data_IF_768211308281
#
_entry.id   IF_768211308281
#
_cell.length_a   1.000
_cell.length_b   1.000
_cell.length_c   1.000
_cell.angle_alpha   90.00
_cell.angle_beta   90.00
_cell.angle_gamma   90.00
#
_symmetry.space_group_name_H-M   'P 1'
#
loop_
_entity.id
_entity.type
_entity.pdbx_description
1 polymer ?
#
# COMPACT_ATOMS: atom_id res chain seq x y z
N UNK A 1 -3.26 -34.18 47.63
CA UNK A 1 -3.03 -34.87 46.70
C UNK A 1 -4.13 -35.64 46.21
N UNK A 2 -4.06 -35.54 44.91
CA UNK A 2 -4.95 -35.95 43.90
C UNK A 2 -4.20 -36.44 42.76
N UNK A 3 -4.26 -37.68 41.58
CA UNK A 3 -3.59 -38.26 41.14
C UNK A 3 -3.32 -37.93 39.90
N UNK A 4 -2.11 -38.51 39.28
CA UNK A 4 -1.24 -37.96 38.44
C UNK A 4 -1.72 -37.85 36.71
N UNK A 5 -2.65 -38.44 36.58
CA UNK A 5 -3.74 -38.65 34.93
C UNK A 5 -4.04 -36.84 34.73
N UNK A 6 -3.74 -35.55 35.07
CA UNK A 6 -3.90 -34.23 34.88
C UNK A 6 -3.39 -33.54 34.43
N UNK A 7 -1.80 -34.21 33.63
CA UNK A 7 -0.67 -33.06 33.46
C UNK A 7 -0.53 -33.09 32.13
N UNK A 8 -1.21 -33.19 30.90
CA UNK A 8 -0.82 -33.73 29.69
C UNK A 8 -1.77 -32.90 28.63
N UNK A 9 -2.41 -31.96 28.91
CA UNK A 9 -3.40 -31.05 28.06
C UNK A 9 -3.03 -29.49 28.64
N UNK A 10 -2.22 -28.82 29.00
CA UNK A 10 -2.38 -27.88 28.97
C UNK A 10 -1.43 -27.11 28.31
N UNK A 11 -1.60 -26.21 27.01
CA UNK A 11 -0.81 -25.51 25.80
C UNK A 11 0.66 -25.10 27.05
N UNK A 12 1.63 -25.19 26.42
CA UNK A 12 2.92 -24.73 26.95
C UNK A 12 3.34 -23.34 26.21
N UNK A 13 3.19 -22.26 27.37
CA UNK A 13 3.41 -21.26 27.40
C UNK A 13 4.93 -21.37 26.40
N UNK A 14 5.29 -20.80 25.04
CA UNK A 14 6.84 -20.56 25.09
C UNK A 14 6.79 -19.20 24.50
N UNK A 15 7.50 -18.94 25.06
CA UNK A 15 7.12 -17.27 24.64
C UNK A 15 8.59 -17.25 23.30
N UNK A 16 7.75 -16.49 22.20
CA UNK A 16 8.51 -15.60 21.10
C UNK A 16 7.27 -14.94 20.47
N UNK A 17 7.85 -13.73 20.96
CA UNK A 17 6.84 -12.96 20.28
C UNK A 17 5.44 -13.43 19.07
N UNK A 18 4.58 -12.84 19.27
CA UNK A 18 2.98 -12.83 18.61
C UNK A 18 2.34 -14.23 18.19
N UNK A 19 2.26 -15.12 19.24
CA UNK A 19 1.02 -16.13 18.62
C UNK A 19 0.17 -16.45 20.15
N UNK A 20 -1.26 -16.02 19.77
CA UNK A 20 -2.40 -16.23 20.99
C UNK A 20 -2.98 -17.47 20.41
N UNK A 21 -2.96 -18.76 20.53
CA UNK A 21 -3.76 -19.40 19.82
C UNK A 21 -4.97 -19.94 20.44
N UNK A 22 -6.42 -19.91 20.33
CA UNK A 22 -7.84 -20.03 21.07
C UNK A 22 -8.22 -21.31 20.35
N UNK A 23 -8.17 -22.41 20.78
CA UNK A 23 -8.90 -23.54 20.15
C UNK A 23 -10.10 -23.77 20.35
N UNK A 24 -11.34 -23.40 19.82
CA UNK A 24 -12.61 -23.57 20.38
C UNK A 24 -13.16 -24.54 19.06
N UNK A 25 -14.08 -25.58 20.30
CA UNK A 25 -13.95 -27.22 19.50
C UNK A 25 -15.29 -27.40 18.46
N UNK A 26 -16.49 -26.25 17.99
CA UNK A 26 -17.39 -26.45 17.42
C UNK A 26 -17.13 -25.96 16.39
N UNK A 27 -17.66 -25.88 14.76
CA UNK A 27 -17.89 -25.87 13.56
C UNK A 27 -16.22 -25.86 12.90
N UNK A 28 -16.34 -26.80 11.88
CA UNK A 28 -15.79 -26.91 10.69
C UNK A 28 -16.12 -26.01 9.78
N UNK A 29 -15.25 -24.81 10.06
CA UNK A 29 -15.15 -23.70 8.92
C UNK A 29 -13.67 -23.03 9.45
N UNK A 30 -13.05 -23.06 8.13
CA UNK A 30 -11.50 -22.54 8.31
C UNK A 30 -12.21 -21.40 7.76
N UNK A 31 -12.81 -20.14 8.75
CA UNK A 31 -12.41 -18.63 8.91
C UNK A 31 -10.74 -18.50 9.16
N UNK A 32 -10.16 -18.46 8.27
CA UNK A 32 -9.11 -17.67 8.17
C UNK A 32 -9.13 -16.11 8.21
N UNK A 33 -9.47 -15.66 9.55
CA UNK A 33 -10.07 -14.82 9.77
C UNK A 33 -9.17 -13.56 10.03
N UNK A 34 -7.94 -14.06 9.73
CA UNK A 34 -6.30 -12.72 8.92
C UNK A 34 -6.29 -12.26 7.55
N UNK A 35 -7.42 -12.82 6.91
CA UNK A 35 -6.84 -12.51 5.16
C UNK A 35 -8.04 -11.80 4.12
N UNK A 36 -9.16 -10.99 4.26
CA UNK A 36 -10.21 -10.27 4.15
C UNK A 36 -10.46 -9.38 4.55
N UNK A 37 -9.20 -8.22 4.38
CA UNK A 37 -9.37 -6.56 4.12
C UNK A 37 -8.42 -6.47 3.00
N UNK A 38 -8.58 -7.16 1.86
CA UNK A 38 -7.75 -6.87 0.75
C UNK A 38 -9.03 -6.02 -0.28
N UNK A 39 -9.52 -4.79 0.33
CA UNK A 39 -10.38 -3.72 -0.13
C UNK A 39 -9.51 -3.45 -0.26
N UNK A 40 -9.22 -2.95 -1.88
CA UNK A 40 -8.26 -2.37 -2.16
C UNK A 40 -8.68 -0.81 -1.52
N UNK A 41 -8.41 -0.23 -0.79
CA UNK A 41 -8.27 1.03 0.38
C UNK A 41 -8.35 2.33 -0.91
N UNK A 42 -9.70 2.88 -0.54
CA UNK A 42 -9.88 4.02 -1.54
C UNK A 42 -8.97 4.90 -1.53
N UNK A 43 -8.00 5.20 -2.75
CA UNK A 43 -6.56 5.91 -2.30
C UNK A 43 -7.30 7.47 -2.60
N UNK A 44 -7.54 8.53 -1.78
CA UNK A 44 -7.61 9.68 -2.32
C UNK A 44 -7.11 10.26 -3.46
N UNK A 45 -7.53 11.09 -4.29
CA UNK A 45 -6.34 12.00 -4.76
C UNK A 45 -6.69 13.44 -4.78
N UNK A 46 -5.69 14.34 -4.24
CA UNK A 46 -6.35 15.70 -4.53
C UNK A 46 -6.47 16.14 -5.81
N UNK A 47 -7.25 16.90 -5.96
CA UNK A 47 -7.36 17.30 -7.58
C UNK A 47 -6.80 18.43 -8.21
N UNK A 48 -5.81 18.74 -7.45
CA UNK A 48 -4.65 19.68 -7.99
C UNK A 48 -3.84 18.42 -9.12
N UNK A 49 -3.42 17.46 -8.12
CA UNK A 49 -2.31 16.36 -8.38
C UNK A 49 -3.84 15.77 -9.60
N UNK A 50 -4.96 15.43 -10.02
CA UNK A 50 -5.55 15.22 -10.72
C UNK A 50 -5.53 15.86 -11.74
N UNK A 51 -6.02 17.04 -11.60
CA UNK A 51 -5.94 18.09 -13.12
C UNK A 51 -4.51 18.19 -13.46
N UNK A 52 -3.10 17.91 -12.90
CA UNK A 52 -1.98 18.20 -13.01
C UNK A 52 -1.56 16.43 -14.42
N UNK A 53 -2.18 15.68 -13.57
CA UNK A 53 -1.77 14.08 -14.52
C UNK A 53 -3.07 14.72 -16.02
N UNK A 54 -4.12 15.15 -15.69
CA UNK A 54 -5.18 15.07 -16.91
C UNK A 54 -4.76 16.07 -17.68
N UNK A 55 -4.15 16.81 -17.49
CA UNK A 55 -3.63 17.72 -18.33
C UNK A 55 -2.34 17.70 -19.24
N UNK A 56 -1.20 16.68 -18.55
CA UNK A 56 0.06 16.23 -18.75
C UNK A 56 0.04 15.74 -20.15
N UNK A 57 -1.27 14.74 -20.90
CA UNK A 57 -0.66 13.79 -21.51
C UNK A 57 0.00 12.51 -21.68
N UNK A 58 0.79 12.26 -20.41
CA UNK A 58 1.73 11.55 -19.47
C UNK A 58 0.91 10.56 -18.40
N UNK A 59 1.28 9.51 -18.39
CA UNK A 59 1.77 8.46 -17.35
C UNK A 59 2.33 9.03 -16.19
N UNK A 60 1.85 8.56 -15.03
CA UNK A 60 3.15 9.20 -13.77
C UNK A 60 2.85 7.69 -12.96
N UNK A 61 3.97 7.48 -11.66
CA UNK A 61 3.72 6.60 -11.00
C UNK A 61 4.44 7.77 -9.60
N UNK A 62 3.51 6.72 -8.56
CA UNK A 62 3.65 7.44 -7.20
C UNK A 62 4.51 5.96 -7.03
N UNK A 63 6.27 6.72 -6.24
CA UNK A 63 7.18 5.47 -5.80
C UNK A 63 7.43 6.00 -4.62
N UNK A 64 8.44 5.58 -3.97
CA UNK A 64 9.14 6.02 -2.80
C UNK A 64 10.90 6.30 -3.23
N UNK A 65 11.04 7.26 -2.98
CA UNK A 65 12.71 7.60 -3.05
C UNK A 65 13.16 7.86 -1.82
N UNK A 66 14.27 8.09 -1.54
CA UNK A 66 15.27 8.41 0.04
C UNK A 66 14.26 9.98 0.41
N UNK A 67 14.20 11.08 0.15
CA UNK A 67 12.78 11.71 0.33
C UNK A 67 11.09 11.61 0.74
N UNK A 68 11.26 10.60 0.98
CA UNK A 68 9.72 10.00 0.50
C UNK A 68 8.91 9.76 -0.57
N UNK A 69 7.24 9.40 -0.32
CA UNK A 69 6.69 9.18 -1.49
C UNK A 69 7.04 10.49 -2.70
N UNK A 70 6.99 9.90 -3.89
CA UNK A 70 7.09 10.87 -4.84
C UNK A 70 6.49 10.38 -5.93
N UNK A 71 6.08 11.31 -6.94
CA UNK A 71 5.01 11.20 -8.44
C UNK A 71 5.91 11.65 -9.47
N UNK A 72 6.83 10.67 -10.19
CA UNK A 72 7.42 11.29 -11.55
C UNK A 72 7.25 10.00 -12.38
N UNK A 73 7.13 10.71 -14.10
CA UNK A 73 6.61 10.12 -15.30
C UNK A 73 6.70 9.06 -14.70
N UNK A 74 6.08 7.95 -15.94
CA UNK A 74 6.32 7.01 -15.87
C UNK A 74 7.58 6.11 -16.78
N UNK A 75 7.92 7.11 -17.50
CA UNK A 75 9.30 6.90 -18.61
C UNK A 75 10.28 7.61 -17.22
N UNK A 76 10.39 7.97 -16.37
CA UNK A 76 11.45 8.10 -15.36
C UNK A 76 11.17 6.92 -14.20
N UNK A 77 10.40 6.18 -13.99
CA UNK A 77 10.22 5.09 -13.11
C UNK A 77 8.98 4.45 -13.57
N UNK A 78 9.66 3.16 -14.57
CA UNK A 78 8.53 2.38 -14.91
C UNK A 78 7.48 1.67 -14.14
N UNK A 79 6.05 2.07 -14.58
CA UNK A 79 5.03 0.98 -14.07
C UNK A 79 5.73 -0.19 -13.40
N UNK A 80 5.19 -1.23 -12.27
CA UNK A 80 5.17 -2.49 -12.30
C UNK A 80 3.73 -3.00 -12.43
N UNK A 81 3.50 -4.35 -13.00
CA UNK A 81 2.46 -4.55 -13.06
C UNK A 81 1.83 -4.65 -11.92
N UNK A 82 2.05 -5.31 -10.77
CA UNK A 82 1.07 -5.05 -9.63
C UNK A 82 0.89 -3.69 -8.95
N UNK A 83 1.32 -2.60 -9.64
CA UNK A 83 0.87 -1.32 -9.03
C UNK A 83 -0.27 -1.05 -9.59
N UNK A 84 -1.29 -0.32 -8.31
CA UNK A 84 -2.60 0.13 -8.19
C UNK A 84 -2.59 1.11 -9.97
N UNK A 85 -3.56 1.17 -10.33
CA UNK A 85 -3.56 2.06 -11.49
C UNK A 85 -4.81 2.83 -11.37
N UNK A 86 -4.87 4.06 -11.24
CA UNK A 86 -5.91 4.80 -10.99
C UNK A 86 -5.81 5.56 -11.85
N UNK A 87 -6.95 6.16 -12.93
CA UNK A 87 -7.11 6.64 -14.68
C UNK A 87 -8.07 8.27 -14.00
N UNK A 88 -6.87 8.63 -14.58
CA UNK A 88 -7.24 10.64 -14.81
C UNK A 88 -7.26 10.95 -15.93
N UNK A 89 -8.94 10.79 -16.42
CA UNK A 89 -9.16 10.67 -17.92
C UNK A 89 -8.49 9.76 -19.00
N UNK A 90 -7.79 10.21 -19.95
CA UNK A 90 -6.73 9.11 -20.60
C UNK A 90 -5.66 8.66 -19.61
N UNK A 91 -4.78 9.34 -18.92
CA UNK A 91 -3.58 9.17 -18.43
C UNK A 91 -3.94 8.33 -17.23
N UNK A 92 -2.91 7.84 -16.68
CA UNK A 92 -3.08 6.60 -15.62
C UNK A 92 -1.90 7.42 -14.53
N UNK A 93 -2.35 7.52 -13.25
CA UNK A 93 -0.93 7.19 -12.18
C UNK A 93 -1.01 5.69 -11.35
N UNK A 94 0.52 5.49 -11.78
CA UNK A 94 0.61 3.94 -11.17
C UNK A 94 0.88 3.97 -9.92
N UNK A 95 0.19 4.19 -8.81
CA UNK A 95 0.83 3.80 -7.32
C UNK A 95 1.39 2.11 -6.75
N UNK A 96 2.97 1.97 -6.55
CA UNK A 96 3.06 1.37 -6.05
C UNK A 96 2.36 0.54 -5.08
N UNK A 97 1.94 -1.27 -5.02
CA UNK A 97 1.30 -1.69 -4.53
C UNK A 97 1.99 -1.66 -2.68
N UNK A 98 3.42 -1.24 -2.82
CA UNK A 98 3.82 -1.23 -1.74
C UNK A 98 3.39 -0.39 -0.62
N UNK A 99 3.44 0.95 -1.47
CA UNK A 99 2.94 2.20 -0.83
C UNK A 99 1.58 2.53 -0.91
N UNK A 100 0.64 1.65 -1.56
CA UNK A 100 -1.09 1.80 -1.46
C UNK A 100 -1.24 1.09 -0.37
N UNK A 101 -0.06 0.51 1.19
CA UNK A 101 -0.47 -0.09 1.83
C UNK A 101 -0.57 1.11 3.40
N UNK A 102 0.55 2.27 2.66
CA UNK A 102 0.76 3.20 3.91
C UNK A 102 0.07 4.61 3.16
N UNK A 103 -0.44 4.65 2.12
CA UNK A 103 -0.35 6.21 1.88
C UNK A 103 -2.40 6.07 2.14
N UNK A 104 -2.86 7.32 2.20
CA UNK A 104 -4.52 7.17 2.31
C UNK A 104 -5.22 8.78 1.38
N UNK A 105 -4.23 9.62 0.73
CA UNK A 105 -4.45 10.22 -0.12
C UNK A 105 -2.98 10.65 -0.82
N UNK A 106 -3.43 10.68 -2.17
CA UNK A 106 -2.16 11.52 -3.43
C UNK A 106 -2.34 12.98 -2.92
N UNK A 107 -1.07 13.38 -2.65
CA UNK A 107 -1.11 14.75 -2.45
C UNK A 107 -0.01 15.63 -3.29
N UNK A 108 -0.54 17.03 -3.74
CA UNK A 108 0.66 17.85 -4.39
C UNK A 108 1.92 18.12 -3.88
N UNK A 109 2.08 17.97 -3.06
CA UNK A 109 3.40 17.68 -2.35
C UNK A 109 4.19 16.44 -2.81
N UNK A 110 3.62 15.30 -3.10
CA UNK A 110 4.66 14.42 -3.80
C UNK A 110 5.19 14.53 -5.34
N UNK A 111 4.40 15.48 -5.63
CA UNK A 111 4.62 16.10 -7.25
C UNK A 111 5.91 17.21 -7.43
N UNK A 112 6.09 18.21 -6.10
CA UNK A 112 6.76 18.72 -5.97
C UNK A 112 7.94 18.49 -6.33
N UNK A 113 8.88 17.64 -5.72
CA UNK A 113 10.00 16.94 -6.39
C UNK A 113 10.32 17.02 -7.74
N UNK A 114 9.34 16.32 -8.58
CA UNK A 114 9.38 16.57 -10.08
C UNK A 114 9.21 17.96 -10.53
N UNK A 115 8.28 18.87 -10.42
CA UNK A 115 8.68 19.79 -10.61
C UNK A 115 9.63 20.79 -10.29
N UNK A 116 10.05 20.86 -9.37
CA UNK A 116 11.48 21.29 -8.99
C UNK A 116 12.44 20.50 -9.81
N UNK A 117 12.46 19.34 -10.41
CA UNK A 117 13.70 19.07 -10.96
C UNK A 117 13.30 19.37 -12.69
N UNK A 118 12.03 19.43 -13.29
CA UNK A 118 11.93 20.36 -14.31
C UNK A 118 12.20 21.77 -14.41
N UNK A 119 11.93 22.60 -13.54
CA UNK A 119 12.08 23.70 -13.19
C UNK A 119 13.63 24.40 -13.49
N UNK A 120 14.21 23.41 -12.67
CA UNK A 120 16.10 23.72 -12.76
C UNK A 120 16.73 23.13 -13.98
N UNK A 121 16.04 22.41 -14.77
CA UNK A 121 16.49 21.81 -16.03
C UNK A 121 15.92 22.29 -17.42
N UNK A 122 14.99 23.08 -17.04
CA UNK A 122 14.16 23.75 -18.32
C UNK A 122 13.35 22.47 -18.55
N UNK A 123 12.71 21.78 -18.25
CA UNK A 123 11.99 20.69 -18.96
C UNK A 123 10.75 21.30 -18.60
N UNK A 124 9.53 20.79 -19.63
CA UNK A 124 8.55 21.08 -19.35
C UNK A 124 7.84 19.87 -18.70
N UNK A 125 6.88 20.08 -17.35
CA UNK A 125 6.56 18.64 -16.91
C UNK A 125 5.44 17.83 -17.50
#
# INVERSE_FOLDING_TARGET
MLPLNEIMNGPIIVQNQYCIEIVDRLKYTKYCLVSMIDVPREIKVENEVEDFIRKSKKDYRLCTTCGGPAIVPADMSMPKDSDIKLKMGENTLHVSKVQARYIRQVEMRMLLGYLNYCDRNGIEP
#
